data_IF_158983382518
#
_entry.id   IF_158983382518
#
_cell.length_a   1.000
_cell.length_b   1.000
_cell.length_c   1.000
_cell.angle_alpha   90.00
_cell.angle_beta   90.00
_cell.angle_gamma   90.00
#
_symmetry.space_group_name_H-M   'P 1'
#
loop_
_entity.id
_entity.type
_entity.pdbx_description
1 polymer ?
#
# COMPACT_ATOMS: atom_id res chain seq x y z
N UNK A 1 -58.42 -0.56 -17.69
CA UNK A 1 -57.49 0.28 -17.20
C UNK A 1 -56.31 0.81 -17.24
N UNK A 2 -55.94 1.56 -18.22
CA UNK A 2 -54.82 1.42 -18.57
C UNK A 2 -53.56 2.37 -17.58
N UNK A 3 -52.66 2.29 -17.25
CA UNK A 3 -52.23 3.12 -16.51
C UNK A 3 -50.71 3.74 -17.09
N UNK A 4 -51.62 4.86 -17.38
CA UNK A 4 -50.18 5.61 -17.92
C UNK A 4 -48.85 5.70 -17.00
N UNK A 5 -47.70 5.34 -17.69
CA UNK A 5 -47.09 5.39 -16.78
C UNK A 5 -46.32 6.87 -16.75
N UNK A 6 -45.84 6.85 -15.21
CA UNK A 6 -45.70 8.34 -15.28
C UNK A 6 -43.98 8.79 -16.16
N UNK A 7 -43.69 10.04 -16.23
CA UNK A 7 -42.70 10.74 -17.06
C UNK A 7 -41.08 9.87 -16.31
N UNK A 8 -41.57 10.05 -14.93
CA UNK A 8 -40.23 9.67 -14.15
C UNK A 8 -39.88 8.14 -14.34
N UNK A 9 -41.20 7.04 -14.47
CA UNK A 9 -41.33 5.41 -14.67
C UNK A 9 -40.60 5.38 -15.48
N UNK A 10 -41.35 6.05 -17.22
CA UNK A 10 -40.44 6.06 -18.43
C UNK A 10 -38.77 6.36 -18.68
N UNK A 11 -38.61 7.28 -18.20
CA UNK A 11 -37.20 7.65 -17.89
C UNK A 11 -36.38 7.29 -17.11
N UNK A 12 -36.61 6.08 -15.98
CA UNK A 12 -35.88 5.66 -15.01
C UNK A 12 -35.78 4.34 -15.85
N UNK A 13 -36.98 3.64 -16.72
CA UNK A 13 -37.09 2.75 -17.86
C UNK A 13 -35.99 2.35 -18.97
N UNK A 14 -35.62 3.68 -19.29
CA UNK A 14 -35.14 3.88 -20.61
C UNK A 14 -33.54 4.52 -19.73
N UNK A 15 -33.30 4.78 -18.95
CA UNK A 15 -31.82 4.27 -18.27
C UNK A 15 -31.66 3.13 -18.05
N UNK A 16 -32.09 2.42 -17.34
CA UNK A 16 -31.99 1.25 -16.97
C UNK A 16 -31.80 0.21 -18.12
N UNK A 17 -32.31 0.46 -19.36
CA UNK A 17 -32.40 -0.33 -20.84
C UNK A 17 -30.88 0.51 -21.46
N UNK A 18 -30.71 1.39 -21.26
CA UNK A 18 -29.13 2.04 -21.98
C UNK A 18 -28.19 1.70 -20.50
N UNK A 19 -27.82 1.55 -19.37
CA UNK A 19 -27.41 0.61 -18.84
C UNK A 19 -27.50 -0.66 -19.25
N UNK A 20 -28.47 -1.41 -19.54
CA UNK A 20 -28.31 -2.71 -20.11
C UNK A 20 -27.65 -2.58 -21.26
N UNK A 21 -27.62 -2.17 -22.36
CA UNK A 21 -27.12 -2.26 -23.59
C UNK A 21 -25.71 -1.51 -23.54
N UNK A 22 -24.78 -1.05 -22.23
CA UNK A 22 -23.76 -0.68 -22.22
C UNK A 22 -23.02 -1.97 -21.72
N UNK A 23 -23.87 -2.76 -20.61
CA UNK A 23 -23.41 -3.97 -20.24
C UNK A 23 -23.19 -4.61 -21.20
N UNK A 24 -24.12 -4.96 -22.33
CA UNK A 24 -24.20 -5.85 -23.12
C UNK A 24 -22.90 -5.36 -24.19
N UNK A 25 -22.83 -4.35 -24.82
CA UNK A 25 -22.08 -3.68 -25.75
C UNK A 25 -20.52 -3.91 -24.71
N UNK A 26 -20.19 -3.62 -23.58
CA UNK A 26 -18.95 -3.60 -22.75
C UNK A 26 -18.27 -5.40 -22.72
N UNK A 27 -19.81 -6.50 -22.55
CA UNK A 27 -19.80 -7.90 -22.61
C UNK A 27 -19.20 -8.42 -24.27
N UNK A 28 -19.63 -7.57 -25.18
CA UNK A 28 -19.28 -8.03 -26.64
C UNK A 28 -18.32 -7.44 -27.00
N UNK A 29 -17.73 -6.50 -26.80
CA UNK A 29 -16.51 -5.55 -26.75
C UNK A 29 -15.15 -6.69 -26.01
N UNK A 30 -15.73 -7.93 -25.84
CA UNK A 30 -14.36 -8.40 -24.82
C UNK A 30 -13.43 -8.64 -26.30
N UNK A 31 -12.70 -7.89 -26.18
CA UNK A 31 -11.02 -7.86 -26.45
C UNK A 31 -10.53 -9.05 -25.65
N UNK A 32 -10.40 -9.92 -25.57
CA UNK A 32 -9.31 -10.54 -24.72
C UNK A 32 -8.96 -9.74 -23.67
N UNK A 33 -9.07 -10.05 -22.51
CA UNK A 33 -7.86 -9.65 -21.62
C UNK A 33 -6.52 -10.28 -21.32
N UNK A 34 -6.40 -9.50 -22.95
CA UNK A 34 -4.35 -10.60 -22.84
C UNK A 34 -4.28 -9.25 -21.80
N UNK A 35 -3.99 -9.76 -20.71
CA UNK A 35 -2.94 -8.95 -20.06
C UNK A 35 -3.22 -7.72 -19.41
N UNK A 36 -4.02 -7.53 -17.91
CA UNK A 36 -4.24 -6.53 -17.43
C UNK A 36 -2.27 -6.52 -16.46
N UNK A 37 -1.69 -5.78 -17.03
CA UNK A 37 -0.75 -5.66 -16.34
C UNK A 37 -0.54 -3.99 -15.22
N UNK A 38 -0.41 -4.24 -14.33
CA UNK A 38 -0.24 -3.24 -12.71
C UNK A 38 1.22 -2.55 -13.90
N UNK A 39 1.44 -1.26 -13.67
CA UNK A 39 1.93 0.14 -14.00
C UNK A 39 3.12 -0.11 -13.67
N UNK A 40 3.41 -1.13 -12.39
CA UNK A 40 4.64 -1.50 -12.32
C UNK A 40 4.92 -2.73 -13.24
N UNK A 41 4.71 -3.29 -13.43
CA UNK A 41 5.11 -4.16 -14.97
C UNK A 41 4.70 -5.74 -14.56
N UNK A 42 3.63 -6.15 -13.80
CA UNK A 42 3.59 -7.32 -13.09
C UNK A 42 2.00 -7.61 -13.99
N UNK A 43 2.27 -9.13 -14.66
CA UNK A 43 1.20 -9.38 -14.89
C UNK A 43 0.36 -10.12 -13.92
N UNK A 44 -0.77 -9.78 -14.53
CA UNK A 44 -1.82 -11.08 -14.09
C UNK A 44 -1.44 -12.65 -13.80
N UNK A 45 -2.25 -13.01 -12.53
CA UNK A 45 -1.60 -14.27 -12.03
C UNK A 45 -2.89 -14.99 -12.19
N UNK A 46 -3.11 -16.04 -12.69
CA UNK A 46 -4.65 -16.52 -13.17
C UNK A 46 -4.90 -17.95 -12.38
N UNK A 47 -3.69 -17.90 -11.21
CA UNK A 47 -3.67 -18.81 -10.33
C UNK A 47 -4.20 -17.97 -9.42
N UNK A 48 -4.52 -17.02 -8.91
CA UNK A 48 -4.19 -15.48 -7.60
C UNK A 48 -6.25 -15.44 -8.21
N UNK A 49 -7.00 -14.69 -6.97
CA UNK A 49 -8.12 -14.04 -7.51
C UNK A 49 -8.39 -12.73 -8.04
N UNK A 50 -9.33 -12.54 -8.19
CA UNK A 50 -9.65 -11.43 -9.13
C UNK A 50 -9.26 -10.04 -7.42
N UNK A 51 -9.58 -10.45 -6.88
CA UNK A 51 -9.41 -9.55 -5.35
C UNK A 51 -7.42 -9.33 -4.99
N UNK A 52 -6.99 -10.78 -5.49
CA UNK A 52 -5.39 -11.11 -4.99
C UNK A 52 -4.55 -10.13 -6.07
N UNK A 53 -5.56 -10.21 -7.38
CA UNK A 53 -4.73 -10.24 -8.79
C UNK A 53 -5.11 -8.18 -8.59
N UNK A 54 -5.82 -7.42 -8.20
CA UNK A 54 -6.46 -6.16 -8.04
C UNK A 54 -5.45 -5.51 -6.61
N UNK A 55 -5.18 -6.41 -5.72
CA UNK A 55 -4.82 -6.47 -4.59
C UNK A 55 -3.52 -6.80 -4.99
N UNK A 56 -2.66 -6.84 -6.02
CA UNK A 56 -1.18 -7.88 -6.54
C UNK A 56 -0.28 -7.83 -5.31
N UNK A 57 0.03 -9.39 -5.05
CA UNK A 57 0.74 -9.74 -3.73
C UNK A 57 2.27 -9.21 -4.17
N UNK A 58 2.22 -9.02 -5.56
CA UNK A 58 3.98 -8.86 -6.19
C UNK A 58 4.20 -7.40 -5.85
N UNK A 59 2.97 -6.79 -6.52
CA UNK A 59 3.11 -4.80 -5.77
C UNK A 59 2.86 -5.15 -4.13
N UNK A 60 2.57 -5.73 -3.54
CA UNK A 60 2.84 -5.65 -1.80
C UNK A 60 3.88 -5.89 -1.50
N UNK A 61 4.30 -6.87 -2.02
CA UNK A 61 6.13 -7.69 -1.63
C UNK A 61 6.78 -6.19 -1.65
N UNK A 62 7.07 -5.97 -2.74
CA UNK A 62 7.80 -5.04 -3.56
C UNK A 62 7.75 -4.03 -2.57
N UNK A 63 5.83 -3.18 -2.09
CA UNK A 63 5.86 -2.40 -1.60
C UNK A 63 6.84 -2.79 0.23
N UNK A 64 6.91 -3.89 0.37
CA UNK A 64 7.60 -4.10 1.67
C UNK A 64 8.84 -3.85 1.88
N UNK A 65 9.72 -4.25 0.65
CA UNK A 65 10.83 -4.19 0.56
C UNK A 65 11.60 -3.09 0.40
N UNK A 66 10.72 -2.15 -0.63
CA UNK A 66 10.96 -0.41 -0.58
C UNK A 66 10.75 0.08 0.85
N UNK A 67 9.99 -0.19 1.70
CA UNK A 67 9.61 0.12 3.02
C UNK A 67 10.52 -0.44 3.62
N UNK A 68 11.29 -1.35 3.83
CA UNK A 68 12.77 -1.62 5.00
C UNK A 68 13.52 -1.03 4.13
N UNK A 69 14.08 -0.70 2.74
CA UNK A 69 14.75 0.04 1.92
C UNK A 69 15.19 1.11 2.30
N UNK A 70 13.88 2.16 2.78
CA UNK A 70 13.49 3.44 3.35
C UNK A 70 14.46 3.18 4.80
N UNK A 71 13.81 2.40 5.41
CA UNK A 71 14.00 2.05 6.99
C UNK A 71 15.23 2.01 7.18
N UNK A 72 16.23 1.25 6.23
CA UNK A 72 17.56 1.15 6.06
C UNK A 72 18.40 2.39 6.26
N UNK A 73 18.01 3.15 5.27
CA UNK A 73 18.50 4.74 4.93
C UNK A 73 17.96 5.34 6.02
N UNK A 74 17.22 5.49 6.34
CA UNK A 74 16.63 6.54 7.74
C UNK A 74 17.66 6.22 9.04
N UNK A 75 17.96 4.44 8.84
CA UNK A 75 19.19 4.27 10.28
C UNK A 75 20.46 4.49 10.15
N UNK A 76 20.87 4.61 8.82
CA UNK A 76 22.12 4.66 8.23
C UNK A 76 22.19 6.41 8.42
N UNK A 77 21.42 7.59 8.30
CA UNK A 77 20.85 8.98 8.15
C UNK A 77 21.17 9.27 10.02
N UNK A 78 20.91 7.96 10.88
CA UNK A 78 20.64 8.64 12.41
C UNK A 78 22.33 7.99 12.49
N UNK A 79 23.14 7.23 12.06
CA UNK A 79 24.51 6.92 12.11
C UNK A 79 24.03 5.26 12.82
N UNK A 80 23.21 4.96 12.24
CA UNK A 80 22.96 3.73 12.89
C UNK A 80 22.61 2.27 11.71
N UNK A 81 21.70 1.04 12.50
CA UNK A 81 21.24 0.22 10.94
C UNK A 81 20.27 -0.39 11.99
N UNK A 82 19.37 -0.85 10.87
CA UNK A 82 18.20 -1.71 11.08
C UNK A 82 18.81 -3.07 11.02
N UNK A 83 18.32 -3.99 12.31
CA UNK A 83 18.64 -5.13 12.62
C UNK A 83 18.05 -6.21 12.36
N UNK A 84 16.51 -6.08 12.06
CA UNK A 84 15.65 -6.56 11.72
C UNK A 84 15.52 -6.80 10.60
N UNK A 85 15.40 -8.10 9.82
CA UNK A 85 15.78 -8.73 8.11
C UNK A 85 14.46 -7.78 7.51
N UNK A 86 12.98 -7.74 7.57
CA UNK A 86 12.40 -7.18 6.99
C UNK A 86 11.18 -6.16 7.94
N UNK A 87 10.46 -5.30 6.84
CA UNK A 87 9.38 -4.83 7.40
C UNK A 87 8.12 -5.38 6.66
N UNK A 88 7.24 -5.95 7.83
CA UNK A 88 5.96 -6.41 7.83
C UNK A 88 4.70 -5.80 7.88
N UNK A 89 4.66 -4.92 8.93
CA UNK A 89 3.61 -3.95 8.98
C UNK A 89 3.99 -2.85 9.58
N UNK A 90 3.18 -1.75 9.63
CA UNK A 90 3.45 -1.10 10.83
C UNK A 90 3.07 -0.40 12.13
N UNK A 91 2.56 -1.75 12.93
CA UNK A 91 2.24 -2.12 14.10
C UNK A 91 3.33 -3.02 14.34
N UNK A 92 4.53 -3.43 13.87
CA UNK A 92 5.35 -4.71 14.36
C UNK A 92 6.69 -4.03 14.63
N UNK A 93 7.12 -3.82 15.75
CA UNK A 93 8.18 -3.57 16.33
C UNK A 93 9.31 -3.95 15.50
N UNK A 94 10.49 -3.06 14.86
CA UNK A 94 11.69 -4.01 14.36
C UNK A 94 12.82 -3.29 15.42
N UNK A 95 13.77 -4.09 15.34
CA UNK A 95 15.26 -3.92 15.84
C UNK A 95 16.32 -2.87 15.49
N UNK A 96 16.64 -2.40 16.17
CA UNK A 96 17.23 -1.54 15.70
C UNK A 96 18.71 -1.49 16.04
N UNK A 97 20.19 -0.72 16.01
CA UNK A 97 20.94 -0.08 16.67
C UNK A 97 21.69 1.12 16.00
N UNK A 98 21.99 1.92 17.11
CA UNK A 98 22.96 3.05 16.65
C UNK A 98 24.28 3.02 16.72
N UNK A 99 25.12 3.95 16.40
CA UNK A 99 26.41 3.94 16.18
C UNK A 99 27.70 3.59 17.14
N UNK A 100 26.98 3.84 18.69
CA UNK A 100 27.27 2.93 20.09
C UNK A 100 26.89 1.88 20.49
N UNK A 101 26.37 0.92 19.57
CA UNK A 101 26.25 -0.55 19.87
C UNK A 101 24.52 -0.68 20.82
N UNK A 102 23.87 0.29 20.66
CA UNK A 102 22.86 0.27 21.66
C UNK A 102 21.78 -0.49 20.52
N UNK A 103 21.07 -1.56 20.82
CA UNK A 103 20.18 -2.26 20.65
C UNK A 103 19.15 -1.59 21.06
N UNK A 104 17.74 -1.28 20.29
CA UNK A 104 16.44 -1.23 20.92
C UNK A 104 15.09 -1.52 20.03
N UNK A 105 13.78 -2.18 20.41
CA UNK A 105 12.46 -2.07 19.63
C UNK A 105 12.14 -1.17 19.49
N UNK A 106 11.28 -0.85 18.71
CA UNK A 106 10.79 0.19 18.09
C UNK A 106 9.85 0.39 17.10
N UNK A 107 8.38 0.84 17.10
CA UNK A 107 7.88 0.97 15.55
C UNK A 107 8.72 2.13 14.99
N UNK A 108 8.54 1.94 13.13
CA UNK A 108 9.31 2.70 12.36
C UNK A 108 9.18 3.88 12.64
N UNK A 109 7.77 4.30 12.88
CA UNK A 109 6.95 5.84 13.38
C UNK A 109 7.83 6.81 14.52
N UNK A 110 8.03 5.84 15.17
CA UNK A 110 8.68 6.20 16.67
C UNK A 110 10.38 6.50 16.08
N UNK A 111 10.62 5.39 15.90
CA UNK A 111 12.05 5.79 15.28
C UNK A 111 12.52 6.96 14.79
N UNK A 112 11.33 7.33 13.45
CA UNK A 112 11.48 8.66 13.03
C UNK A 112 11.65 9.87 13.63
N UNK A 113 10.88 9.88 14.88
CA UNK A 113 10.42 11.01 15.75
C UNK A 113 12.14 10.65 17.01
N UNK A 114 11.66 9.83 17.26
CA UNK A 114 13.00 9.21 18.72
C UNK A 114 14.20 8.50 18.44
N UNK A 115 15.36 8.47 18.07
CA UNK A 115 16.20 7.68 17.39
C UNK A 115 15.99 6.30 18.86
N UNK A 116 17.99 6.64 19.39
CA UNK A 116 18.31 6.27 20.57
C UNK A 116 17.98 7.08 21.90
N UNK A 117 17.23 6.34 23.04
CA UNK A 117 16.56 6.36 23.97
C UNK A 117 17.80 7.01 25.04
N UNK A 118 19.46 6.07 24.87
CA UNK A 118 20.10 6.48 26.07
C UNK A 118 21.56 6.99 25.39
N UNK A 119 21.18 7.60 23.92
CA UNK A 119 21.93 8.57 23.25
C UNK A 119 21.39 10.43 23.91
N UNK A 120 20.04 9.75 23.70
CA UNK A 120 19.44 10.88 24.09
C UNK A 120 19.36 11.46 25.13
N UNK A 121 19.63 10.59 26.43
CA UNK A 121 20.04 10.67 28.17
C UNK A 121 21.06 11.39 27.86
N UNK A 122 22.44 10.31 27.30
CA UNK A 122 23.63 10.84 27.33
C UNK A 122 23.49 11.81 27.09
N UNK A 123 22.80 13.60 26.17
CA UNK A 123 22.76 14.00 25.38
C UNK A 123 23.59 13.94 24.33
N UNK A 124 24.28 13.03 23.73
CA UNK A 124 25.13 12.82 22.39
C UNK A 124 24.48 12.79 20.99
N UNK A 125 22.97 13.04 21.26
CA UNK A 125 22.27 13.49 19.88
C UNK A 125 21.03 14.59 20.48
N UNK A 126 20.72 16.02 19.86
CA UNK A 126 20.20 16.70 19.66
C UNK A 126 18.41 16.00 19.57
N UNK A 127 17.80 16.28 20.53
CA UNK A 127 16.30 16.13 20.22
C UNK A 127 15.63 16.51 19.77
N UNK A 128 16.14 18.24 18.79
CA UNK A 128 15.63 19.06 18.22
C UNK A 128 15.47 19.30 17.05
N UNK A 129 16.25 17.83 16.48
CA UNK A 129 16.55 18.28 14.58
C UNK A 129 15.05 17.69 13.73
N UNK A 130 14.14 17.94 14.32
CA UNK A 130 13.17 17.80 13.97
C UNK A 130 11.66 18.49 13.31
N UNK A 131 11.92 19.60 12.37
CA UNK A 131 10.45 20.04 12.17
C UNK A 131 9.64 20.10 10.57
#
# INVERSE_FOLDING_TARGET
>A
MHTEKSKHALEREALMALAASYRTQRAAASDSIEGWQCERGHAWDSTLSAAQNVRCMNCASQRREQRTERLRALAAERGGKLVSASFVDASTPLEWECAFGHSWQALPDHVARRWCEECASKRVYDRSAAY
#
